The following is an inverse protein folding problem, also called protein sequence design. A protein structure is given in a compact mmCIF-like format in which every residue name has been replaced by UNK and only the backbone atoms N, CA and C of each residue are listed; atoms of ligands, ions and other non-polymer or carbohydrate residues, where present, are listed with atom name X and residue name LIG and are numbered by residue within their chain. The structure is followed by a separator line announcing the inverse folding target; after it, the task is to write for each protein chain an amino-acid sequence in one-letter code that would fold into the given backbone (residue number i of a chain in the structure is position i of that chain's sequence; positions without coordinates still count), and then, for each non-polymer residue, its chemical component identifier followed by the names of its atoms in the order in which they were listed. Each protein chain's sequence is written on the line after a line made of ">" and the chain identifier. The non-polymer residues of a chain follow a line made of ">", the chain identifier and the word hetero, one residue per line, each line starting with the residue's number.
data_IF_887480467580
#
_entry.id   IF_887480467580
#
_cell.length_a   1.000
_cell.length_b   1.000
_cell.length_c   1.000
_cell.angle_alpha   90.00
_cell.angle_beta   90.00
_cell.angle_gamma   90.00
#
_symmetry.space_group_name_H-M   'P 1'
#
loop_
_entity.id
_entity.type
_entity.pdbx_description
1 polymer ?
#
# COMPACT_ATOMS: atom_id res chain seq x y z
N UNK A 1 -11.80 -58.85 50.14
CA UNK A 1 -10.47 -59.19 48.88
C UNK A 1 -11.08 -58.96 47.49
N UNK A 2 -10.20 -57.96 46.95
CA UNK A 2 -10.82 -57.25 45.45
C UNK A 2 -10.32 -57.93 44.66
N UNK A 3 -10.93 -57.89 43.89
CA UNK A 3 -10.55 -59.21 42.20
C UNK A 3 -10.17 -58.59 41.57
N UNK A 4 -8.54 -59.49 40.76
CA UNK A 4 -7.95 -58.89 40.04
C UNK A 4 -8.63 -58.25 38.77
N UNK A 5 -8.28 -57.14 38.41
CA UNK A 5 -8.58 -56.59 36.60
C UNK A 5 -7.85 -57.04 35.96
N UNK A 6 -8.94 -57.53 34.86
CA UNK A 6 -8.14 -58.28 34.01
C UNK A 6 -7.87 -57.56 32.55
N UNK A 7 -6.90 -57.28 32.35
CA UNK A 7 -5.72 -56.40 31.33
C UNK A 7 -6.21 -56.91 29.96
N UNK A 8 -6.52 -58.21 29.84
CA UNK A 8 -6.77 -58.62 28.42
C UNK A 8 -7.94 -57.86 27.16
N UNK A 9 -9.15 -57.46 28.17
CA UNK A 9 -10.09 -56.55 27.16
C UNK A 9 -8.87 -55.11 26.94
N UNK A 10 -8.00 -54.86 27.33
CA UNK A 10 -7.25 -53.65 26.76
C UNK A 10 -6.29 -54.36 25.39
N UNK A 11 -6.45 -55.07 25.06
CA UNK A 11 -5.93 -55.04 23.74
C UNK A 11 -6.62 -54.45 21.98
N UNK A 12 -6.36 -53.39 21.92
CA UNK A 12 -6.18 -52.28 20.84
C UNK A 12 -6.97 -53.10 19.82
N UNK A 13 -8.11 -52.44 19.85
CA UNK A 13 -9.28 -52.50 18.41
C UNK A 13 -7.93 -51.61 17.20
N UNK A 14 -7.58 -52.92 16.03
CA UNK A 14 -7.07 -52.18 15.17
C UNK A 14 -8.08 -51.56 14.64
N UNK A 15 -7.74 -50.00 14.59
CA UNK A 15 -8.77 -48.60 14.04
C UNK A 15 -8.63 -49.16 12.88
N UNK A 16 -9.62 -49.72 11.69
CA UNK A 16 -9.56 -49.63 10.37
C UNK A 16 -9.89 -48.26 10.31
N UNK A 17 -8.41 -47.77 9.77
CA UNK A 17 -8.30 -46.68 9.07
C UNK A 17 -9.14 -46.29 7.96
N UNK A 18 -10.69 -46.27 8.07
CA UNK A 18 -10.71 -45.31 6.80
C UNK A 18 -10.67 -44.47 6.19
N UNK A 19 -9.76 -43.98 5.61
CA UNK A 19 -9.29 -43.40 4.15
C UNK A 19 -10.45 -42.44 3.61
N UNK A 20 -11.34 -41.99 4.29
CA UNK A 20 -12.62 -41.41 3.68
C UNK A 20 -11.20 -40.67 2.98
N UNK A 21 -11.15 -40.67 1.60
CA UNK A 21 -10.62 -39.75 0.84
C UNK A 21 -11.67 -38.74 0.63
N UNK A 22 -12.04 -37.61 1.14
CA UNK A 22 -12.66 -36.26 1.40
C UNK A 22 -12.07 -35.71 -0.55
N UNK A 23 -13.25 -35.93 -0.99
CA UNK A 23 -13.08 -35.20 -2.73
C UNK A 23 -12.58 -33.60 -1.87
N UNK A 24 -10.99 -33.04 -2.42
CA UNK A 24 -11.19 -31.55 -1.91
C UNK A 24 -12.11 -31.21 -3.02
N UNK A 25 -12.95 -30.34 -2.51
CA UNK A 25 -14.67 -29.30 -2.98
C UNK A 25 -13.49 -28.58 -4.09
N UNK A 26 -13.45 -28.94 -5.16
CA UNK A 26 -12.99 -27.63 -6.51
C UNK A 26 -13.64 -26.67 -6.23
N UNK A 27 -13.12 -25.54 -5.86
CA UNK A 27 -13.60 -24.47 -5.48
C UNK A 27 -13.55 -23.71 -6.63
N UNK A 28 -14.65 -23.37 -7.50
CA UNK A 28 -14.25 -22.77 -8.86
C UNK A 28 -14.55 -21.22 -8.63
N UNK A 29 -13.23 -20.72 -8.48
CA UNK A 29 -12.85 -19.39 -8.09
C UNK A 29 -13.02 -18.50 -9.58
N UNK A 30 -13.08 -18.76 -10.64
CA UNK A 30 -13.01 -18.35 -12.35
C UNK A 30 -14.10 -19.04 -12.92
N UNK A 31 -15.05 -18.75 -12.73
CA UNK A 31 -16.10 -18.71 -12.93
C UNK A 31 -15.87 -20.38 -14.43
N UNK A 32 -15.44 -21.26 -14.15
CA UNK A 32 -14.69 -22.43 -14.66
C UNK A 32 -13.86 -22.45 -15.44
N UNK A 33 -12.81 -21.36 -15.39
CA UNK A 33 -11.06 -21.33 -15.63
C UNK A 33 -10.18 -21.90 -15.18
N UNK A 34 -9.85 -22.48 -15.60
CA UNK A 34 -8.40 -22.56 -14.67
C UNK A 34 -7.26 -21.85 -14.45
N UNK A 35 -6.71 -21.72 -13.64
CA UNK A 35 -5.25 -21.05 -13.03
C UNK A 35 -4.45 -20.59 -14.53
N UNK A 36 -4.16 -21.59 -15.18
CA UNK A 36 -3.51 -21.42 -16.03
C UNK A 36 -4.04 -20.72 -17.07
N UNK A 37 -5.24 -21.01 -17.52
CA UNK A 37 -6.57 -20.08 -18.64
C UNK A 37 -6.47 -18.52 -18.17
N UNK A 38 -6.28 -18.16 -16.72
CA UNK A 38 -6.53 -17.15 -16.44
C UNK A 38 -5.10 -16.92 -16.66
N UNK A 39 -3.79 -17.10 -16.13
CA UNK A 39 -2.90 -16.80 -16.47
C UNK A 39 -2.52 -16.38 -18.14
N UNK A 40 -2.72 -17.02 -18.94
CA UNK A 40 -2.44 -17.38 -20.03
C UNK A 40 -3.33 -15.79 -21.04
N UNK A 41 -4.70 -16.39 -20.73
CA UNK A 41 -5.31 -15.41 -21.35
C UNK A 41 -5.92 -13.84 -21.21
N UNK A 42 -5.64 -13.72 -19.70
CA UNK A 42 -6.31 -12.72 -19.14
C UNK A 42 -5.35 -11.67 -18.60
N UNK A 43 -5.06 -10.47 -18.91
CA UNK A 43 -4.47 -9.07 -18.78
C UNK A 43 -5.29 -8.01 -18.18
N UNK A 44 -4.58 -6.74 -17.58
CA UNK A 44 -5.33 -5.87 -17.41
C UNK A 44 -4.66 -4.70 -18.62
N UNK A 45 -6.08 -3.83 -19.01
CA UNK A 45 -5.31 -3.02 -20.00
C UNK A 45 -4.89 -1.67 -19.13
N UNK A 46 -3.94 -0.76 -19.08
CA UNK A 46 -3.48 0.04 -18.52
C UNK A 46 -4.49 1.48 -18.49
N UNK A 47 -4.62 2.13 -17.26
CA UNK A 47 -5.78 3.34 -17.29
C UNK A 47 -4.81 4.82 -17.55
N UNK A 48 -4.20 5.26 -18.35
CA UNK A 48 -3.25 6.16 -18.40
C UNK A 48 -3.77 7.21 -19.93
N UNK A 49 -3.81 8.39 -18.92
CA UNK A 49 -3.96 9.45 -20.49
C UNK A 49 -3.28 10.61 -19.81
N UNK A 50 -3.23 11.76 -20.68
CA UNK A 50 -2.23 12.88 -20.31
C UNK A 50 -2.92 13.85 -19.67
N UNK A 51 -1.81 14.51 -18.66
CA UNK A 51 -2.15 15.19 -17.67
C UNK A 51 -2.72 14.59 -16.20
N UNK A 52 -2.18 13.42 -15.65
CA UNK A 52 -2.43 12.85 -14.75
C UNK A 52 -1.83 13.57 -13.63
N UNK A 53 -2.57 13.85 -12.54
CA UNK A 53 -2.05 13.64 -11.30
C UNK A 53 -0.81 13.01 -10.65
N UNK A 54 -1.67 11.36 -10.80
CA UNK A 54 -0.90 10.75 -10.13
C UNK A 54 -1.24 9.12 -11.32
N UNK A 55 -0.01 8.17 -11.07
CA UNK A 55 -0.40 6.65 -11.63
C UNK A 55 0.23 5.72 -10.63
N UNK A 56 -0.96 5.33 -10.18
CA UNK A 56 -0.23 3.89 -9.23
C UNK A 56 -0.14 2.80 -10.18
N UNK A 57 1.23 2.66 -10.03
CA UNK A 57 2.11 1.34 -10.54
C UNK A 57 2.11 0.29 -9.61
N UNK A 58 1.24 -1.36 -9.88
CA UNK A 58 1.41 -2.14 -9.20
C UNK A 58 2.49 -3.21 -10.07
N UNK A 59 2.44 -4.20 -9.12
CA UNK A 59 3.67 -5.64 -10.03
C UNK A 59 3.14 -6.21 -10.56
N UNK A 60 2.03 -7.06 -10.50
CA UNK A 60 1.57 -7.79 -12.30
C UNK A 60 -0.10 -7.46 -10.95
N UNK A 61 -0.86 -8.16 -12.44
CA UNK A 61 -2.41 -8.94 -11.59
C UNK A 61 -1.94 -10.30 -10.69
N UNK A 62 -3.35 -9.71 -9.68
CA UNK A 62 -3.71 -11.49 -9.52
C UNK A 62 -4.21 -12.11 -10.18
N UNK A 63 -4.32 -13.27 -10.04
CA UNK A 63 -5.56 -14.10 -11.43
C UNK A 63 -6.74 -13.92 -10.91
N UNK A 64 -7.23 -13.22 -9.55
CA UNK A 64 -8.34 -12.81 -9.43
C UNK A 64 -8.89 -11.58 -9.98
N UNK A 65 -7.55 -10.44 -9.59
CA UNK A 65 -7.85 -9.43 -10.78
C UNK A 65 -8.11 -9.25 -12.38
N UNK A 66 -7.13 -9.91 -12.71
CA UNK A 66 -6.97 -10.74 -14.24
C UNK A 66 -8.12 -11.15 -14.77
N UNK A 67 -8.85 -12.24 -13.66
CA UNK A 67 -10.30 -12.73 -14.34
C UNK A 67 -10.98 -11.91 -14.63
N UNK A 68 -11.12 -10.81 -13.38
CA UNK A 68 -12.18 -10.06 -13.51
C UNK A 68 -11.93 -9.10 -14.43
N UNK A 69 -10.63 -8.72 -14.98
CA UNK A 69 -10.17 -7.50 -15.34
C UNK A 69 -10.41 -6.23 -14.98
N UNK A 70 -10.10 -6.32 -13.51
CA UNK A 70 -10.33 -4.97 -12.48
C UNK A 70 -8.83 -5.37 -11.62
N UNK A 71 -8.40 -3.57 -11.43
CA UNK A 71 -7.58 -3.32 -10.51
C UNK A 71 -8.08 -3.75 -9.47
N UNK A 72 -6.71 -4.04 -8.43
CA UNK A 72 -6.63 -4.05 -6.91
C UNK A 72 -8.05 -4.94 -6.59
N UNK A 73 -8.53 -5.76 -7.50
CA UNK A 73 -10.37 -6.72 -7.26
C UNK A 73 -10.35 -7.57 -6.21
N UNK A 74 -9.20 -7.89 -5.46
CA UNK A 74 -8.91 -8.96 -4.24
C UNK A 74 -9.72 -8.42 -3.05
N UNK A 75 -10.52 -9.19 -2.48
CA UNK A 75 -11.40 -9.14 -1.30
C UNK A 75 -10.88 -8.55 -0.25
N UNK A 76 -9.14 -8.57 -0.10
CA UNK A 76 -8.64 -7.85 1.18
C UNK A 76 -7.41 -6.66 0.59
N UNK A 77 -7.95 -6.34 -0.48
CA UNK A 77 -7.02 -5.51 -1.07
C UNK A 77 -7.28 -4.57 -0.13
N UNK A 78 -6.44 -3.08 0.27
CA UNK A 78 -6.88 -1.77 0.76
C UNK A 78 -6.59 -1.02 -0.14
N UNK A 79 -6.47 -0.90 -1.37
CA UNK A 79 -6.58 0.33 -2.06
C UNK A 79 -7.09 1.19 -2.09
N UNK A 80 -8.77 0.78 -2.79
CA UNK A 80 -9.75 1.69 -2.66
C UNK A 80 -10.17 2.03 -1.09
N UNK A 81 -9.69 1.68 -0.62
CA UNK A 81 -10.15 1.65 1.07
C UNK A 81 -9.07 2.96 1.52
N UNK A 82 -8.19 2.98 0.94
CA UNK A 82 -6.88 4.18 1.20
C UNK A 82 -7.20 4.90 0.36
N UNK A 83 -7.31 4.95 -0.80
CA UNK A 83 -7.73 5.96 -1.71
C UNK A 83 -8.99 6.73 -1.09
N UNK A 84 -9.71 6.15 -0.50
CA UNK A 84 -11.24 7.47 0.35
C UNK A 84 -10.20 7.46 1.49
N UNK A 85 -9.97 6.83 2.38
CA UNK A 85 -10.01 7.32 3.61
C UNK A 85 -8.62 8.58 3.63
N UNK A 86 -7.87 8.66 2.98
CA UNK A 86 -6.88 9.61 2.64
C UNK A 86 -7.50 10.72 1.75
N UNK A 87 -8.55 10.52 1.66
CA UNK A 87 -9.52 11.67 0.62
C UNK A 87 -8.89 12.10 -0.70
N UNK A 88 -7.92 10.95 -1.23
CA UNK A 88 -7.48 10.98 -2.48
C UNK A 88 -9.21 10.95 -3.68
N UNK A 89 -9.67 10.25 -3.48
CA UNK A 89 -11.05 10.31 -3.76
C UNK A 89 -12.57 10.49 -2.88
N UNK A 90 -13.15 11.12 -3.71
CA UNK A 90 -14.22 12.10 -2.53
C UNK A 90 -15.25 10.67 -1.69
N UNK A 91 -15.13 9.97 -2.29
CA UNK A 91 -16.21 8.39 -1.79
C UNK A 91 -15.61 7.20 -2.33
N UNK A 92 -16.16 6.40 -1.47
CA UNK A 92 -15.50 4.80 -1.21
C UNK A 92 -16.04 4.21 -2.86
N UNK A 93 -15.19 4.07 -4.44
CA UNK A 93 -14.94 3.10 -5.35
C UNK A 93 -15.00 1.84 -4.80
N UNK A 94 -15.92 1.48 -5.77
CA UNK A 94 -15.55 -0.43 -5.64
C UNK A 94 -14.54 -0.65 -6.71
N UNK A 95 -13.87 -2.25 -7.16
CA UNK A 95 -13.03 -1.91 -8.37
C UNK A 95 -13.35 -2.30 -9.05
N UNK A 96 -15.18 -2.27 -9.83
CA UNK A 96 -15.94 -2.65 -10.51
C UNK A 96 -15.65 -0.98 -11.30
N UNK A 97 -15.76 -0.28 -10.56
CA UNK A 97 -15.60 1.28 -11.34
C UNK A 97 -13.68 1.81 -11.36
N UNK A 98 -13.12 1.20 -11.11
CA UNK A 98 -11.29 1.16 -11.50
C UNK A 98 -11.41 2.43 -12.64
N UNK A 99 -12.07 2.30 -13.70
CA UNK A 99 -11.56 3.12 -14.98
C UNK A 99 -12.15 4.25 -14.67
N UNK A 100 -13.29 4.73 -13.42
CA UNK A 100 -13.50 6.33 -13.22
C UNK A 100 -12.38 7.08 -11.94
N UNK A 101 -11.22 6.17 -11.97
CA UNK A 101 -10.03 6.32 -11.35
C UNK A 101 -9.46 8.24 -12.21
N UNK A 102 -9.57 8.05 -13.52
CA UNK A 102 -9.25 8.65 -14.42
C UNK A 102 -9.70 10.08 -14.48
N UNK A 103 -11.09 10.22 -13.88
CA UNK A 103 -12.09 11.47 -13.55
C UNK A 103 -11.32 12.40 -12.59
N UNK A 104 -10.50 11.06 -12.02
CA UNK A 104 -9.94 11.91 -10.68
C UNK A 104 -8.35 12.23 -10.68
N UNK A 105 -8.01 12.22 -11.58
CA UNK A 105 -6.30 12.09 -12.24
C UNK A 105 -6.12 11.07 -11.49
N UNK A 106 -6.26 10.22 -11.52
CA UNK A 106 -5.39 8.56 -10.87
C UNK A 106 -5.27 7.65 -11.99
N UNK A 107 -4.24 7.56 -12.71
CA UNK A 107 -3.92 6.32 -13.40
C UNK A 107 -3.61 5.31 -12.87
N UNK A 108 -3.40 3.95 -13.76
CA UNK A 108 -3.25 2.79 -13.09
C UNK A 108 -2.45 2.16 -14.23
N UNK A 109 -1.26 1.49 -13.84
CA UNK A 109 -0.33 0.38 -14.64
C UNK A 109 0.14 -0.74 -13.94
N UNK A 110 0.95 -1.62 -14.17
CA UNK A 110 1.91 -2.48 -13.55
C UNK A 110 3.02 -2.93 -13.88
N UNK A 111 4.38 -2.94 -13.48
CA UNK A 111 5.25 -3.18 -14.08
C UNK A 111 5.39 -4.41 -15.05
N UNK A 112 4.97 -5.87 -14.78
CA UNK A 112 4.48 -6.97 -15.56
C UNK A 112 3.10 -7.25 -15.82
N UNK A 113 2.88 -7.67 -16.81
CA UNK A 113 1.31 -7.63 -17.61
C UNK A 113 1.03 -9.14 -16.97
N UNK A 114 1.53 -10.37 -17.03
CA UNK A 114 1.40 -11.48 -16.35
C UNK A 114 0.26 -11.86 -15.35
N UNK A 115 -0.58 -12.01 -15.07
CA UNK A 115 -1.13 -12.62 -13.73
C UNK A 115 -0.19 -13.84 -13.09
N UNK A 116 -0.22 -13.24 -11.80
CA UNK A 116 0.20 -14.60 -10.87
C UNK A 116 -0.28 -14.66 -9.29
N UNK A 117 -0.37 -16.28 -8.83
CA UNK A 117 -0.62 -15.78 -7.44
C UNK A 117 -0.26 -15.43 -6.61
N UNK A 118 1.25 -15.31 -6.65
CA UNK A 118 2.21 -14.12 -5.74
C UNK A 118 3.21 -13.23 -6.56
N UNK A 119 3.72 -12.56 -6.22
CA UNK A 119 4.80 -11.35 -6.99
C UNK A 119 5.95 -12.29 -6.60
N UNK A 120 6.45 -13.23 -5.65
CA UNK A 120 7.25 -14.41 -5.52
C UNK A 120 7.47 -15.02 -7.10
N UNK A 121 6.25 -15.16 -7.83
CA UNK A 121 6.79 -16.02 -8.97
C UNK A 121 6.98 -15.42 -10.52
N UNK A 122 7.66 -14.20 -10.44
CA UNK A 122 8.04 -13.57 -10.82
C UNK A 122 9.31 -13.46 -11.35
N UNK A 123 10.11 -13.45 -12.06
CA UNK A 123 11.20 -13.53 -12.27
C UNK A 123 11.87 -12.35 -12.41
N UNK A 124 12.92 -12.32 -11.58
CA UNK A 124 13.95 -10.46 -11.41
C UNK A 124 13.84 -10.15 -13.19
N UNK A 125 14.66 -10.59 -14.16
CA UNK A 125 14.75 -10.09 -15.03
C UNK A 125 12.87 -9.97 -15.99
N UNK A 126 11.18 -10.41 -15.46
CA UNK A 126 10.62 -9.74 -15.73
C UNK A 126 10.30 -8.66 -15.11
N UNK A 127 10.28 -8.85 -14.20
CA UNK A 127 10.60 -7.10 -13.52
C UNK A 127 11.65 -6.13 -13.74
N UNK A 128 12.81 -6.39 -14.34
CA UNK A 128 13.54 -5.34 -15.15
C UNK A 128 12.83 -5.03 -16.28
N UNK A 129 12.56 -5.75 -17.42
CA UNK A 129 12.08 -5.45 -18.29
C UNK A 129 10.87 -4.78 -17.99
N UNK A 130 9.69 -5.23 -17.49
CA UNK A 130 8.93 -4.25 -17.29
C UNK A 130 8.58 -2.97 -16.58
N UNK A 131 10.14 -2.67 -15.71
CA UNK A 131 10.41 -1.44 -15.13
C UNK A 131 10.85 -0.54 -16.81
N UNK A 132 11.53 -0.79 -17.60
CA UNK A 132 11.61 -0.25 -18.46
C UNK A 132 10.62 0.09 -19.48
N UNK A 133 9.34 -0.68 -19.65
CA UNK A 133 8.17 -0.31 -20.24
C UNK A 133 7.27 0.82 -19.43
N UNK A 134 7.44 0.58 -18.11
CA UNK A 134 6.48 1.65 -17.06
C UNK A 134 7.60 3.03 -17.12
N UNK A 135 8.99 2.77 -17.30
CA UNK A 135 10.01 4.13 -17.33
C UNK A 135 9.48 5.09 -18.56
N UNK A 136 9.57 4.56 -19.83
CA UNK A 136 8.78 4.98 -21.10
C UNK A 136 7.63 5.28 -21.16
N UNK A 137 6.99 4.51 -20.74
CA UNK A 137 4.99 5.23 -20.08
C UNK A 137 5.27 6.34 -19.43
N UNK A 138 5.60 6.54 -18.23
CA UNK A 138 6.25 8.01 -17.59
C UNK A 138 6.82 8.92 -18.08
N UNK A 139 7.75 8.87 -18.79
CA UNK A 139 8.36 9.83 -19.65
C UNK A 139 7.25 10.23 -20.89
N UNK A 140 6.20 9.75 -21.54
CA UNK A 140 5.53 9.72 -22.56
C UNK A 140 3.96 10.61 -22.10
N UNK A 141 3.83 9.89 -20.50
CA UNK A 141 2.52 10.10 -19.97
C UNK A 141 2.27 11.36 -19.09
N UNK A 142 3.66 11.27 -18.62
CA UNK A 142 3.67 12.78 -17.40
C UNK A 142 3.11 12.67 -16.48
N UNK A 143 2.45 11.68 -15.56
CA UNK A 143 2.04 12.32 -14.95
C UNK A 143 3.03 13.33 -13.41
N UNK A 144 1.99 13.56 -12.72
CA UNK A 144 2.92 14.90 -11.42
C UNK A 144 3.53 13.58 -10.77
N UNK A 145 3.00 12.35 -9.92
CA UNK A 145 3.30 11.84 -9.05
C UNK A 145 3.26 10.25 -10.00
N UNK A 146 4.20 9.41 -9.96
CA UNK A 146 4.47 7.73 -10.06
C UNK A 146 5.06 7.17 -9.28
N UNK A 147 3.76 6.45 -8.27
CA UNK A 147 3.42 5.69 -7.45
C UNK A 147 3.91 4.24 -7.06
N UNK A 148 4.65 3.79 -6.83
CA UNK A 148 5.18 2.22 -6.11
C UNK A 148 4.61 1.82 -5.03
N UNK A 149 3.86 0.98 -6.00
CA UNK A 149 2.40 0.45 -4.87
C UNK A 149 3.50 -1.10 -4.68
N UNK A 150 4.39 -0.99 -3.76
CA UNK A 150 4.97 -1.79 -3.04
C UNK A 150 6.69 -1.91 -3.22
N UNK A 151 7.14 -2.42 -2.17
CA UNK A 151 8.33 -2.10 -1.74
C UNK A 151 9.86 -2.89 -3.54
N UNK A 152 9.52 -4.02 -3.53
CA UNK A 152 10.05 -4.83 -4.24
C UNK A 152 10.12 -4.56 -6.06
N UNK A 153 9.20 -3.74 -6.23
CA UNK A 153 8.77 -3.27 -7.70
C UNK A 153 9.97 -1.70 -8.02
N UNK A 154 9.96 -0.89 -6.72
CA UNK A 154 10.75 -0.01 -6.57
C UNK A 154 12.10 -0.69 -6.62
N UNK A 155 12.48 -1.55 -5.75
CA UNK A 155 14.06 -2.64 -5.41
C UNK A 155 14.53 -2.74 -7.13
N UNK A 156 13.57 -3.32 -7.68
CA UNK A 156 13.68 -3.69 -9.30
C UNK A 156 14.16 -2.49 -9.75
N UNK A 157 13.91 -1.67 -9.65
CA UNK A 157 14.00 -0.41 -10.72
C UNK A 157 15.56 0.67 -9.77
N UNK A 158 15.83 0.30 -8.44
CA UNK A 158 16.75 1.56 -8.01
C UNK A 158 17.95 0.74 -8.20
N UNK A 159 18.94 1.45 -8.50
CA UNK A 159 20.28 0.61 -8.23
C UNK A 159 21.08 0.83 -7.18
N UNK A 160 20.09 1.65 -6.13
CA UNK A 160 20.60 1.09 -5.04
C UNK A 160 19.47 0.20 -4.09
N UNK A 161 19.80 -0.88 -4.52
CA UNK A 161 18.83 -1.96 -3.49
C UNK A 161 18.70 -1.89 -2.21
N UNK A 162 17.69 -1.71 -1.21
CA UNK A 162 17.20 -1.84 -0.07
C UNK A 162 17.43 -0.54 1.08
N UNK A 163 18.48 0.42 0.77
CA UNK A 163 18.90 1.69 1.09
C UNK A 163 17.87 2.37 1.19
N UNK A 164 16.58 2.47 1.01
CA UNK A 164 15.08 3.25 0.21
C UNK A 164 14.46 3.92 1.99
N UNK A 165 13.94 4.73 2.18
CA UNK A 165 12.55 5.19 2.51
C UNK A 165 11.61 4.97 1.93
N UNK A 166 10.09 5.06 2.60
CA UNK A 166 9.20 4.98 2.03
C UNK A 166 8.49 6.21 1.95
N UNK A 167 7.83 6.51 0.85
CA UNK A 167 7.51 8.05 0.47
C UNK A 167 8.41 8.79 -0.45
N UNK A 168 8.44 10.05 -0.57
CA UNK A 168 9.24 10.38 -1.56
C UNK A 168 10.37 10.04 -1.61
N UNK A 169 10.77 10.20 -3.02
CA UNK A 169 11.99 9.66 -3.08
C UNK A 169 12.60 10.76 -3.92
N UNK A 170 14.31 11.00 -3.86
CA UNK A 170 14.85 12.10 -4.23
C UNK A 170 15.05 12.08 -6.07
N UNK A 171 14.93 10.67 -6.31
CA UNK A 171 14.86 10.46 -8.02
C UNK A 171 13.51 10.99 -8.25
N UNK A 172 13.47 11.62 -10.00
CA UNK A 172 12.65 11.44 -10.46
C UNK A 172 12.52 10.27 -11.76
N UNK A 173 11.70 9.89 -12.84
CA UNK A 173 11.51 9.42 -13.86
C UNK A 173 10.70 10.20 -14.77
N UNK A 174 11.77 11.01 -15.52
CA UNK A 174 11.39 11.89 -16.53
C UNK A 174 11.17 13.54 -15.68
N UNK A 175 9.78 13.77 -15.79
CA UNK A 175 9.33 15.03 -14.66
C UNK A 175 8.17 14.26 -13.88
N UNK A 176 8.10 13.24 -13.81
CA UNK A 176 7.05 12.50 -12.53
C UNK A 176 8.20 12.78 -11.25
N UNK A 177 7.47 12.98 -10.17
CA UNK A 177 7.85 12.71 -8.81
C UNK A 177 7.85 11.30 -8.59
N UNK A 178 8.71 10.41 -7.69
CA UNK A 178 8.43 9.36 -7.45
C UNK A 178 8.49 8.66 -5.51
N UNK A 179 6.94 8.08 -5.76
CA UNK A 179 6.91 7.72 -4.69
C UNK A 179 6.38 6.11 -4.20
N UNK A 180 6.90 6.33 -2.82
CA UNK A 180 6.59 4.67 -2.75
C UNK A 180 5.61 4.33 -1.86
N UNK A 181 5.11 3.48 -1.70
CA UNK A 181 4.03 3.01 -0.55
C UNK A 181 4.28 1.66 -0.56
N UNK A 182 4.09 1.05 0.59
CA UNK A 182 3.74 -0.69 1.27
C UNK A 182 2.90 -1.21 0.43
N UNK A 183 2.88 -2.54 0.06
CA UNK A 183 1.92 -2.99 -1.03
C UNK A 183 0.63 -3.03 -0.48
N UNK A 184 -0.26 -2.52 -0.87
CA UNK A 184 -1.72 -2.47 -0.51
C UNK A 184 -2.60 -3.91 -0.30
N UNK A 185 -1.92 -4.56 -0.75
CA UNK A 185 -2.26 -5.96 -0.63
C UNK A 185 -2.08 -6.54 1.21
N UNK A 186 -2.94 -7.06 1.56
CA UNK A 186 -3.24 -7.84 3.00
C UNK A 186 -2.37 -8.80 3.24
N UNK A 187 -1.48 -9.80 2.02
CA UNK A 187 -0.29 -10.12 2.23
C UNK A 187 0.99 -9.68 2.48
N UNK A 188 0.97 -8.35 2.48
CA UNK A 188 2.06 -7.20 3.09
C UNK A 188 2.37 -7.18 4.88
N UNK A 189 2.86 -8.35 5.14
CA UNK A 189 3.07 -8.71 6.65
C UNK A 189 3.69 -7.88 7.82
N UNK A 190 4.72 -6.46 7.21
CA UNK A 190 4.80 -5.41 7.01
C UNK A 190 4.01 -4.45 7.90
N UNK A 191 2.89 -4.48 7.15
CA UNK A 191 1.63 -3.28 7.22
C UNK A 191 0.18 -4.18 6.93
N UNK A 192 0.11 -5.04 8.69
CA UNK A 192 -0.79 -6.20 8.17
C UNK A 192 -2.46 -5.01 8.09
N UNK A 193 -2.59 -4.25 8.32
CA UNK A 193 -3.61 -3.17 8.75
C UNK A 193 -3.96 -2.02 7.95
N UNK A 194 -5.12 -1.65 7.56
CA UNK A 194 -5.82 0.04 6.46
C UNK A 194 -4.79 0.87 7.21
N UNK A 195 -4.56 1.24 8.33
CA UNK A 195 -4.21 2.17 9.26
C UNK A 195 -3.00 2.31 9.17
N UNK A 196 -1.99 0.73 9.22
CA UNK A 196 -0.72 1.11 9.04
C UNK A 196 0.29 1.75 7.69
N UNK A 197 -1.47 1.57 6.59
CA UNK A 197 -0.78 1.88 5.55
C UNK A 197 -1.08 3.94 5.19
N UNK A 198 -2.22 3.83 6.01
CA UNK A 198 -3.14 5.19 5.87
C UNK A 198 -2.22 6.31 5.36
N UNK A 199 -1.06 6.50 6.36
CA UNK A 199 -0.49 8.18 6.20
C UNK A 199 0.30 7.59 5.45
N UNK A 200 1.03 6.99 4.48
CA UNK A 200 1.24 7.11 3.40
C UNK A 200 0.42 7.80 2.41
N UNK A 201 -0.64 7.65 2.36
CA UNK A 201 -1.44 8.55 1.26
C UNK A 201 -2.50 9.25 1.36
N UNK A 202 -1.92 9.75 3.15
CA UNK A 202 -2.57 10.95 3.10
C UNK A 202 -1.30 11.83 2.98
N UNK A 203 0.20 11.78 3.41
CA UNK A 203 0.89 12.70 3.19
C UNK A 203 1.21 12.73 1.39
N UNK A 204 0.72 11.22 0.53
CA UNK A 204 0.89 11.77 -1.26
C UNK A 204 -0.16 12.65 -1.30
N UNK A 205 -1.54 12.89 -0.80
CA UNK A 205 -2.45 13.73 -0.98
C UNK A 205 -2.05 15.06 -0.51
N UNK A 206 -1.28 15.22 1.04
CA UNK A 206 -0.47 16.53 1.14
C UNK A 206 0.31 17.06 -0.09
N UNK A 207 1.41 16.24 -0.44
CA UNK A 207 2.31 16.34 -1.36
C UNK A 207 1.76 17.00 -2.94
N UNK A 208 0.55 16.18 -2.96
CA UNK A 208 -0.29 16.75 -4.31
C UNK A 208 -1.02 18.02 -4.17
N UNK A 209 -0.89 18.55 -3.16
CA UNK A 209 -1.84 19.76 -3.06
C UNK A 209 -0.80 21.15 -2.99
N UNK A 210 0.50 20.17 -2.57
CA UNK A 210 1.29 21.33 -2.46
C UNK A 210 1.98 21.52 -4.38
N UNK A 211 2.12 20.51 -4.84
CA UNK A 211 2.07 20.14 -5.99
C UNK A 211 0.55 21.10 -7.06
N UNK A 212 -0.10 21.48 -6.59
CA UNK A 212 -1.16 22.43 -7.61
C UNK A 212 -1.02 23.41 -6.90
N UNK A 213 -0.31 23.78 -5.97
CA UNK A 213 -0.01 25.83 -5.24
C UNK A 213 -1.38 25.59 -4.03
N UNK A 214 -2.11 24.76 -3.66
CA UNK A 214 -3.36 24.49 -2.71
C UNK A 214 -2.57 24.82 -1.37
N UNK A 215 -1.24 24.68 -1.18
CA UNK A 215 -0.29 24.66 -0.15
C UNK A 215 0.74 24.99 -0.01
N UNK A 216 1.55 26.24 0.53
CA UNK A 216 2.41 26.91 0.00
C UNK A 216 3.83 26.40 1.05
N UNK A 217 3.65 25.55 1.93
CA UNK A 217 4.42 25.44 2.73
C UNK A 217 4.43 24.01 3.11
N UNK A 218 5.29 23.13 3.33
CA UNK A 218 5.33 21.94 3.53
C UNK A 218 6.78 21.33 3.87
N UNK A 219 7.09 20.94 4.97
CA UNK A 219 8.33 20.12 4.95
C UNK A 219 8.92 18.94 4.33
N UNK A 220 9.89 18.73 3.60
CA UNK A 220 10.03 17.72 3.06
C UNK A 220 10.16 16.16 4.09
N UNK A 221 10.95 15.95 4.86
CA UNK A 221 10.83 14.95 6.02
C UNK A 221 9.53 15.00 6.60
N UNK A 222 8.26 15.16 6.23
CA UNK A 222 7.10 14.51 6.66
C UNK A 222 6.41 13.66 5.28
N UNK A 223 7.28 13.99 4.07
CA UNK A 223 7.19 12.79 3.21
C UNK A 223 8.17 11.75 3.11
N UNK A 224 8.94 11.45 4.14
CA UNK A 224 9.79 9.97 3.85
C UNK A 224 9.51 9.49 5.57
N UNK A 225 9.28 8.23 5.49
CA UNK A 225 8.90 7.29 6.57
C UNK A 225 9.63 6.13 6.60
N UNK A 226 9.83 5.64 7.57
CA UNK A 226 10.63 3.92 7.83
C UNK A 226 10.05 2.71 7.51
N UNK A 227 11.50 2.29 7.39
CA UNK A 227 10.40 0.61 6.73
C UNK A 227 9.94 -0.21 7.33
N UNK A 228 9.22 -0.12 8.48
CA UNK A 228 8.50 -1.13 9.54
C UNK A 228 7.69 -0.45 10.15
N UNK A 229 6.42 -0.63 10.24
CA UNK A 229 5.50 -0.30 11.49
C UNK A 229 5.89 -0.79 12.95
N UNK A 230 6.17 0.22 13.57
CA UNK A 230 7.09 0.29 14.23
C UNK A 230 5.70 -0.66 15.41
N UNK A 231 3.83 0.11 15.30
CA UNK A 231 3.35 -0.33 15.93
C UNK A 231 3.15 -1.77 16.57
N UNK A 232 3.25 -1.81 18.13
CA UNK A 232 3.35 -3.23 18.50
C UNK A 232 2.19 -4.02 17.98
N UNK A 233 2.02 -5.16 17.82
CA UNK A 233 1.30 -6.20 17.13
C UNK A 233 0.83 -7.00 18.39
N UNK A 234 -0.06 -6.56 18.91
CA UNK A 234 -0.19 -7.55 20.20
C UNK A 234 -0.37 -8.99 19.49
N UNK A 235 0.38 -10.02 20.15
CA UNK A 235 0.36 -11.02 19.59
C UNK A 235 -0.71 -12.08 20.74
N UNK A 236 -1.60 -11.26 20.17
CA UNK A 236 -3.05 -11.78 21.25
C UNK A 236 -4.13 -12.39 19.84
N UNK A 237 -3.57 -13.10 19.12
CA UNK A 237 -4.59 -14.57 18.33
C UNK A 237 -3.87 -15.22 19.68
N UNK A 238 -4.48 -14.94 21.17
CA UNK A 238 -4.55 -15.97 22.28
C UNK A 238 -5.46 -17.17 21.84
N UNK A 239 -6.58 -17.19 20.03
CA UNK A 239 -7.10 -18.49 19.84
C UNK A 239 -5.96 -19.41 19.39
N UNK A 240 -5.82 -20.57 19.79
CA UNK A 240 -4.61 -21.46 19.17
C UNK A 240 -3.55 -21.87 20.29
N UNK A 241 -3.68 -22.61 21.65
CA UNK A 241 -3.05 -23.10 22.30
C UNK A 241 -3.75 -23.47 24.01
N UNK A 242 -5.05 -23.93 23.54
CA UNK A 242 -5.67 -24.87 24.47
C UNK A 242 -4.67 -26.30 24.37
N UNK A 243 -3.69 -26.43 24.62
CA UNK A 243 -3.91 -28.14 24.49
C UNK A 243 -4.70 -29.13 25.70
N UNK A 244 -5.68 -29.64 24.65
CA UNK A 244 -6.83 -30.54 25.20
C UNK A 244 -8.00 -30.13 25.10
N UNK A 245 -8.26 -29.18 23.97
CA UNK A 245 -9.74 -28.97 23.29
C UNK A 245 -9.75 -29.31 21.77
N UNK A 246 -10.14 -30.45 21.61
CA UNK A 246 -10.41 -31.05 19.72
C UNK A 246 -11.82 -30.11 19.42
N UNK A 247 -11.85 -29.77 18.22
CA UNK A 247 -12.88 -28.84 17.99
C UNK A 247 -13.49 -29.73 16.76
N UNK A 248 -13.30 -31.24 16.56
CA UNK A 248 -13.84 -32.19 15.94
C UNK A 248 -14.54 -32.99 16.44
N UNK A 249 -15.90 -32.77 16.92
CA UNK A 249 -17.13 -33.54 17.19
C UNK A 249 -18.71 -32.85 16.97
N UNK A 250 -18.85 -32.41 15.90
CA UNK A 250 -20.31 -31.81 15.72
C UNK A 250 -20.47 -30.96 14.68
N UNK A 251 -20.60 -30.37 13.34
CA UNK A 251 -20.48 -28.86 12.76
C UNK A 251 -21.07 -28.12 13.36
N UNK A 252 -20.65 -27.17 13.74
CA UNK A 252 -21.50 -25.84 14.06
C UNK A 252 -20.86 -24.75 14.01
N UNK A 253 -21.31 -23.33 13.66
CA UNK A 253 -21.02 -22.10 13.80
C UNK A 253 -20.61 -21.82 14.65
N UNK A 254 -19.91 -21.12 15.14
CA UNK A 254 -19.96 -20.66 16.60
C UNK A 254 -20.30 -19.05 16.02
N UNK A 255 -21.42 -18.67 16.37
CA UNK A 255 -21.82 -17.21 16.56
C UNK A 255 -21.69 -16.84 17.95
N UNK A 256 -21.10 -15.64 18.70
CA UNK A 256 -20.60 -15.64 20.11
C UNK A 256 -22.06 -14.56 20.31
N UNK A 257 -23.19 -15.26 20.59
CA UNK A 257 -23.79 -15.01 21.45
C UNK A 257 -23.54 -14.00 22.87
N UNK A 258 -22.71 -12.85 23.12
CA UNK A 258 -22.60 -13.00 24.31
C UNK A 258 -21.28 -11.60 23.74
N UNK A 259 -21.75 -10.84 23.24
CA UNK A 259 -21.00 -9.59 24.14
C UNK A 259 -22.27 -7.93 23.75
N UNK A 260 -22.39 -8.21 24.89
CA UNK A 260 -23.80 -6.81 25.18
C UNK A 260 -22.98 -5.98 24.90
N UNK A 261 -23.62 -4.65 24.10
CA UNK A 261 -23.50 -3.21 23.88
C UNK A 261 -22.87 -3.13 25.56
N UNK A 262 -21.87 -2.86 25.50
CA UNK A 262 -21.06 -1.56 26.93
C UNK A 262 -21.06 -0.71 25.62
N UNK A 263 -21.69 0.50 26.07
CA UNK A 263 -21.81 2.15 25.55
C UNK A 263 -19.90 2.41 25.50
N UNK A 264 -19.17 2.17 24.89
CA UNK A 264 -17.98 3.11 24.86
C UNK A 264 -17.93 4.47 24.33
N UNK A 265 -19.30 5.41 25.02
CA UNK A 265 -19.40 6.58 24.37
C UNK A 265 -17.71 7.48 24.63
N UNK A 266 -16.75 7.05 25.86
CA UNK A 266 -15.91 7.84 25.85
C UNK A 266 -14.13 6.18 25.89
N UNK A 267 -13.41 7.25 25.49
CA UNK A 267 -11.70 6.34 24.97
C UNK A 267 -11.51 5.88 23.50
N UNK A 268 -11.68 6.37 22.46
CA UNK A 268 -10.54 6.35 21.51
C UNK A 268 -10.62 7.83 20.61
N UNK A 269 -10.73 8.81 20.93
CA UNK A 269 -10.56 9.59 19.84
C UNK A 269 -8.77 9.70 20.14
N UNK A 270 -8.97 8.70 18.77
CA UNK A 270 -7.39 8.74 18.27
C UNK A 270 -7.10 10.24 17.52
N UNK A 271 -6.25 10.86 18.08
CA UNK A 271 -6.05 12.22 17.53
C UNK A 271 -5.58 12.17 16.24
N UNK A 272 -6.79 12.13 14.85
CA UNK A 272 -6.27 13.33 13.90
C UNK A 272 -5.58 14.33 14.37
N UNK A 273 -4.34 14.46 13.63
CA UNK A 273 -3.53 15.32 13.86
C UNK A 273 -4.40 16.42 12.76
N UNK A 274 -5.10 16.53 13.00
CA UNK A 274 -6.22 18.42 12.59
C UNK A 274 -5.22 18.79 12.17
N UNK A 275 -3.85 19.32 10.69
CA UNK A 275 -3.40 20.38 10.28
C UNK A 275 -4.43 21.12 10.37
N UNK A 276 -4.23 22.19 11.51
CA UNK A 276 -4.53 23.24 11.30
C UNK A 276 -3.54 24.21 10.10
N UNK A 277 -3.96 24.31 9.15
CA UNK A 277 -3.35 25.36 7.62
C UNK A 277 -3.92 26.90 8.30
N UNK A 278 -2.53 27.47 8.89
CA UNK A 278 -2.39 28.51 9.17
C UNK A 278 -2.76 29.55 7.82
N UNK A 279 -3.10 30.04 7.23
CA UNK A 279 -3.62 30.87 6.43
C UNK A 279 -3.28 32.19 6.36
N UNK A 280 -1.80 32.68 6.05
CA UNK A 280 -1.21 33.73 6.56
C UNK A 280 -1.79 34.83 5.41
N UNK A 281 -2.45 35.76 5.76
CA UNK A 281 -3.06 36.48 4.81
C UNK A 281 -1.42 37.73 4.68
N UNK A 282 -1.12 38.05 3.55
CA UNK A 282 -0.26 38.93 3.56
C UNK A 282 -1.09 40.65 3.41
N UNK A 283 -0.39 41.26 4.31
CA UNK A 283 -0.71 42.95 4.52
C UNK A 283 0.54 43.38 4.12
N UNK A 284 0.89 43.61 2.44
CA UNK A 284 1.36 44.74 2.23
C UNK A 284 1.08 46.21 2.73
N UNK A 285 2.19 46.76 3.54
CA UNK A 285 2.36 48.35 3.49
C UNK A 285 3.18 48.93 4.41
N UNK A 286 4.34 49.73 2.89
CA UNK A 286 5.21 50.56 2.38
C UNK A 286 5.86 50.67 3.79
N UNK A 287 6.85 51.12 4.82
CA UNK A 287 8.04 52.29 4.50
C UNK A 287 9.34 52.35 4.71
N UNK A 288 10.08 52.60 3.69
CA UNK A 288 11.18 53.20 3.24
C UNK A 288 11.86 54.20 4.28
N UNK A 289 12.75 53.82 5.16
CA UNK A 289 13.62 55.07 5.46
C UNK A 289 14.11 55.05 6.60
N UNK A 290 16.02 54.04 6.16
CA UNK A 290 16.74 55.21 6.95
C UNK A 290 18.16 54.72 6.71
N UNK A 291 18.95 55.57 5.91
CA UNK A 291 20.52 55.02 5.39
C UNK A 291 21.71 55.03 6.44
N UNK A 292 22.29 54.79 6.48
CA UNK A 292 23.66 55.01 6.79
C UNK A 292 23.99 54.60 7.93
N UNK A 293 25.84 54.11 7.99
CA UNK A 293 27.19 54.05 8.89
C UNK A 293 27.11 52.81 9.84
N UNK A 294 28.03 52.49 9.89
CA UNK A 294 29.34 51.89 9.48
C UNK A 294 30.47 50.82 9.52
N UNK A 295 30.71 50.41 8.76
CA UNK A 295 32.37 49.81 8.86
C UNK A 295 32.91 48.98 10.02
N UNK A 296 32.85 47.94 9.79
CA UNK A 296 34.67 47.26 9.97
C UNK A 296 34.64 45.89 10.06
N UNK A 297 35.28 45.19 9.30
CA UNK A 297 36.30 44.20 9.38
C UNK A 297 35.66 43.06 10.87
N UNK A 298 35.43 41.47 10.23
CA UNK A 298 36.71 40.33 10.83
C UNK A 298 36.51 39.21 9.87
N UNK A 299 37.17 38.50 9.29
CA UNK A 299 37.59 37.24 8.85
C UNK A 299 37.08 36.04 9.59
N UNK A 300 36.29 35.07 8.99
CA UNK A 300 36.74 33.57 8.26
C UNK A 300 35.82 33.03 8.23
N UNK A 301 36.37 31.49 7.02
CA UNK A 301 36.15 30.01 6.99
C UNK A 301 34.40 30.01 6.55
N UNK A 302 34.14 29.46 4.90
CA UNK A 302 34.22 28.38 4.52
C UNK A 302 32.75 27.08 4.65
N UNK A 303 32.10 27.57 3.35
CA UNK A 303 31.85 25.96 2.74
C UNK A 303 31.40 26.66 1.69
N UNK A 304 31.17 25.54 0.45
CA UNK A 304 30.87 26.01 -0.57
C UNK A 304 29.51 25.31 -0.68
N UNK A 305 28.37 26.41 -0.96
CA UNK A 305 27.02 26.42 -1.01
C UNK A 305 27.03 26.26 -3.04
N UNK A 306 26.88 25.29 -3.63
CA UNK A 306 26.54 25.24 -5.14
C UNK A 306 24.95 25.73 -4.68
N UNK A 307 25.10 26.80 -5.40
CA UNK A 307 23.93 27.71 -5.88
C UNK A 307 23.34 26.92 -7.31
N UNK A 308 22.03 26.17 -7.31
CA UNK A 308 21.55 26.00 -8.80
C UNK A 308 20.28 27.31 -9.13
N UNK A 309 21.06 28.03 -10.28
CA UNK A 309 19.70 28.77 -10.45
C UNK A 309 19.12 27.96 -11.16
N UNK A 310 17.71 27.97 -11.19
CA UNK A 310 16.91 28.28 -12.32
C UNK A 310 16.55 29.05 -12.71
N UNK A 311 16.77 29.15 -13.83
CA UNK A 311 16.75 30.18 -15.16
C UNK A 311 14.24 29.81 -15.77
N UNK A 312 14.07 30.96 -15.42
CA UNK A 312 12.49 30.72 -15.59
C UNK A 312 12.82 31.24 -17.42
N UNK A 313 12.16 30.22 -18.25
CA UNK A 313 12.28 30.53 -19.49
C UNK A 313 10.46 30.72 -19.65
N UNK A 314 9.90 31.92 -20.39
CA UNK A 314 8.84 32.25 -20.74
C UNK A 314 8.10 30.97 -21.45
#
# INVERSE_FOLDING_TARGET
>A
MMTPIDLSKLMKKTRVEKKIEKSKKIINRFDGLTEEEVQKNCTLEDYLQMNLDIVFIGINPSLTAAHRGKYYAGACNHFYKLLHKSGLTPYLLKYEEDHKLLEYGIGLTNVVHRPTRSSADLKSAELKEGMKCVEEKLMYWKPKIAVFNGKCIYDACSTKSGAFKFGLQRECIGESAVWVVPSSSARCANFPRLEDKLHFFTSLKKYLQFLKGEIECVDMKDFQFEGKCTQFIPRTSKMWRRKDASVFLNGGRVANKQLMCLDTSDVATAYSSEFIVKKVRKNESNEEAKKSKSSKNSKSNSESDIEIVFENVQ
#
